data_IF_750548774229
#
_entry.id   IF_750548774229
#
_cell.length_a   1.000
_cell.length_b   1.000
_cell.length_c   1.000
_cell.angle_alpha   90.00
_cell.angle_beta   90.00
_cell.angle_gamma   90.00
#
_symmetry.space_group_name_H-M   'P 1'
#
loop_
_entity.id
_entity.type
_entity.pdbx_description
1 polymer ?
#
# COMPACT_ATOMS: atom_id res chain seq x y z
N UNK A 1 -36.22 -16.12 -0.80
CA UNK A 1 -35.54 -16.45 -0.06
C UNK A 1 -34.56 -17.29 0.13
N UNK A 2 -33.48 -17.10 0.77
CA UNK A 2 -32.19 -18.39 0.46
C UNK A 2 -32.95 -19.21 1.84
N UNK A 3 -33.17 -19.94 1.25
CA UNK A 3 -33.76 -21.09 1.92
C UNK A 3 -32.78 -21.83 3.04
N UNK A 4 -31.61 -21.84 2.73
CA UNK A 4 -30.79 -22.41 3.72
C UNK A 4 -30.65 -21.54 4.90
N UNK A 5 -31.16 -22.18 5.43
CA UNK A 5 -31.43 -21.00 7.35
C UNK A 5 -29.17 -21.52 7.84
N UNK A 6 -28.99 -22.65 7.16
CA UNK A 6 -27.23 -23.06 7.27
C UNK A 6 -26.83 -21.87 7.36
N UNK A 7 -26.71 -21.39 5.83
CA UNK A 7 -25.93 -20.82 5.41
C UNK A 7 -25.85 -19.30 6.28
N UNK A 8 -27.02 -18.70 6.46
CA UNK A 8 -27.39 -17.44 7.30
C UNK A 8 -26.90 -17.60 8.73
N UNK A 9 -26.99 -18.75 9.69
CA UNK A 9 -26.59 -18.72 10.64
C UNK A 9 -24.87 -18.91 10.77
N UNK A 10 -24.32 -19.35 9.49
CA UNK A 10 -22.84 -19.61 9.70
C UNK A 10 -22.48 -17.94 9.44
N UNK A 11 -23.33 -17.36 8.15
CA UNK A 11 -22.45 -16.32 8.15
C UNK A 11 -22.74 -15.25 9.04
N UNK A 12 -23.88 -15.08 10.64
CA UNK A 12 -24.04 -14.57 11.43
C UNK A 12 -22.95 -14.65 12.24
N UNK A 13 -22.63 -16.24 12.21
CA UNK A 13 -21.62 -16.80 13.38
C UNK A 13 -20.32 -15.99 13.10
N UNK A 14 -19.63 -16.10 11.51
CA UNK A 14 -18.38 -15.00 11.39
C UNK A 14 -18.57 -13.75 11.50
N UNK A 15 -19.50 -12.79 11.26
CA UNK A 15 -19.81 -11.82 11.71
C UNK A 15 -19.89 -11.40 13.42
N UNK A 16 -20.31 -12.13 13.97
CA UNK A 16 -20.02 -12.28 15.75
C UNK A 16 -18.94 -12.39 16.01
N UNK A 17 -18.49 -13.42 15.86
CA UNK A 17 -17.04 -14.17 15.89
C UNK A 17 -15.55 -13.15 15.97
N UNK A 18 -15.70 -12.34 14.94
CA UNK A 18 -14.11 -11.67 14.09
C UNK A 18 -14.88 -9.76 14.34
N UNK A 19 -13.91 -9.33 14.93
CA UNK A 19 -13.78 -7.69 14.75
C UNK A 19 -13.48 -7.17 13.39
N UNK A 20 -13.84 -6.13 13.09
CA UNK A 20 -13.45 -5.76 11.52
C UNK A 20 -13.70 -6.54 10.26
N UNK A 21 -14.47 -7.68 10.66
CA UNK A 21 -14.53 -8.66 9.54
C UNK A 21 -16.54 -8.70 9.30
N UNK A 22 -16.97 -8.10 7.99
CA UNK A 22 -17.97 -8.01 7.24
C UNK A 22 -18.45 -9.03 6.57
N UNK A 23 -18.80 -10.30 6.81
CA UNK A 23 -19.31 -10.95 5.81
C UNK A 23 -20.63 -11.06 5.12
N UNK A 24 -20.96 -11.61 3.88
CA UNK A 24 -22.26 -11.20 3.24
C UNK A 24 -22.41 -12.58 2.34
N UNK A 25 -23.56 -13.12 1.90
CA UNK A 25 -23.73 -14.24 1.01
C UNK A 25 -24.68 -13.64 0.31
N UNK A 26 -24.64 -14.42 -0.97
CA UNK A 26 -25.93 -13.87 -2.30
C UNK A 26 -26.12 -14.97 -2.81
N UNK A 27 -27.00 -15.18 -3.09
CA UNK A 27 -27.57 -15.94 -4.19
C UNK A 27 -27.89 -15.61 -5.54
N UNK A 28 -26.35 -15.75 -6.48
CA UNK A 28 -26.33 -15.10 -7.77
C UNK A 28 -27.45 -15.03 -8.83
N UNK A 29 -28.51 -16.35 -8.40
CA UNK A 29 -28.87 -16.77 -9.52
C UNK A 29 -30.24 -16.03 -9.39
N UNK A 30 -30.60 -15.59 -7.80
CA UNK A 30 -31.68 -14.65 -7.63
C UNK A 30 -31.38 -13.20 -7.19
N UNK A 31 -30.02 -12.56 -7.36
CA UNK A 31 -29.93 -11.58 -7.12
C UNK A 31 -30.13 -11.12 -5.64
N UNK A 32 -30.28 -12.12 -4.66
CA UNK A 32 -30.53 -12.06 -3.33
C UNK A 32 -29.38 -12.18 -2.73
N UNK A 33 -29.39 -11.05 -1.58
CA UNK A 33 -28.40 -11.16 -0.63
C UNK A 33 -28.36 -10.98 0.98
N UNK A 34 -27.95 -12.14 2.05
CA UNK A 34 -27.71 -11.37 3.24
C UNK A 34 -27.07 -10.98 4.03
N UNK A 35 -27.45 -10.18 4.47
CA UNK A 35 -26.64 -8.80 5.15
C UNK A 35 -26.91 -9.36 6.66
N UNK A 36 -25.82 -9.41 7.68
CA UNK A 36 -26.08 -9.65 8.97
C UNK A 36 -26.02 -8.54 9.48
N UNK A 37 -26.60 -8.27 11.02
CA UNK A 37 -26.70 -7.30 11.68
C UNK A 37 -25.65 -6.36 12.04
N UNK A 38 -24.19 -7.15 12.50
CA UNK A 38 -23.06 -6.28 12.37
C UNK A 38 -22.52 -5.72 10.88
N UNK A 39 -22.82 -6.15 9.60
CA UNK A 39 -22.13 -5.87 8.48
C UNK A 39 -23.10 -4.64 8.53
N UNK A 40 -24.53 -4.38 8.83
CA UNK A 40 -25.64 -3.64 8.05
C UNK A 40 -25.62 -2.77 8.95
N UNK A 41 -25.05 -2.75 10.03
CA UNK A 41 -24.75 -1.34 11.12
C UNK A 41 -23.36 -0.85 10.54
N UNK A 42 -22.33 -1.36 10.15
CA UNK A 42 -21.24 -0.70 9.47
C UNK A 42 -21.45 0.39 8.20
N UNK A 43 -22.79 -0.37 7.58
CA UNK A 43 -22.55 0.12 6.38
C UNK A 43 -24.28 0.97 6.18
N UNK A 44 -24.60 1.04 7.37
CA UNK A 44 -25.90 1.63 7.32
C UNK A 44 -26.74 1.29 6.79
N UNK A 45 -27.28 -0.50 6.67
CA UNK A 45 -27.96 -1.04 5.37
C UNK A 45 -28.99 -1.49 7.18
N UNK A 46 -29.98 -1.75 6.32
CA UNK A 46 -31.40 -2.83 7.65
C UNK A 46 -30.44 -4.10 7.23
N UNK A 47 -30.62 -5.23 8.37
CA UNK A 47 -30.11 -6.35 8.59
C UNK A 47 -30.88 -7.17 7.97
N UNK A 48 -30.66 -8.02 7.05
CA UNK A 48 -31.59 -9.65 6.57
C UNK A 48 -31.21 -9.19 5.09
N UNK A 49 -32.22 -9.54 3.66
CA UNK A 49 -32.19 -10.01 2.75
C UNK A 49 -32.48 -8.96 2.19
N UNK A 50 -31.58 -8.50 1.06
CA UNK A 50 -31.70 -7.16 -0.21
C UNK A 50 -31.37 -7.90 -1.34
N UNK A 51 -32.18 -7.15 -2.24
CA UNK A 51 -31.80 -7.06 -3.81
C UNK A 51 -30.53 -5.96 -4.39
N UNK A 52 -30.12 -6.08 -5.12
CA UNK A 52 -29.40 -5.05 -5.46
C UNK A 52 -28.38 -4.93 -4.76
N UNK A 53 -27.79 -5.51 -3.41
CA UNK A 53 -26.61 -4.69 -2.38
C UNK A 53 -25.47 -4.39 -3.40
N UNK A 54 -24.95 -4.98 -4.18
CA UNK A 54 -23.44 -4.45 -4.49
C UNK A 54 -23.85 -2.78 -5.49
N UNK A 55 -24.84 -2.25 -5.68
CA UNK A 55 -25.09 -1.00 -5.77
C UNK A 55 -25.77 -0.17 -4.63
N UNK A 56 -26.37 -0.55 -3.76
CA UNK A 56 -26.46 -0.33 -2.72
C UNK A 56 -24.96 -0.12 -1.68
N UNK A 57 -24.05 -0.54 -1.96
CA UNK A 57 -22.65 -0.78 -1.30
C UNK A 57 -21.84 0.40 -2.58
N UNK A 58 -22.17 0.67 -3.30
CA UNK A 58 -21.54 1.84 -4.20
C UNK A 58 -21.44 3.43 -3.18
N UNK A 59 -22.72 3.54 -3.01
CA UNK A 59 -23.29 4.87 -2.21
C UNK A 59 -21.60 4.94 -0.58
N UNK A 60 -21.01 3.95 -0.21
CA UNK A 60 -20.43 3.49 0.63
C UNK A 60 -19.19 4.16 0.10
N UNK A 61 -18.62 3.62 -1.32
CA UNK A 61 -17.31 3.18 -1.58
C UNK A 61 -16.82 5.01 -2.19
N UNK A 62 -15.71 5.22 -1.54
CA UNK A 62 -14.83 6.47 -2.12
C UNK A 62 -14.91 7.22 -4.04
N UNK A 63 -14.57 7.71 -3.82
CA UNK A 63 -15.42 8.19 -5.83
C UNK A 63 -14.33 7.80 -6.67
N UNK A 64 -13.19 8.15 -6.23
CA UNK A 64 -12.33 7.79 -6.79
C UNK A 64 -11.84 6.23 -6.94
N UNK A 65 -12.33 4.92 -5.89
CA UNK A 65 -12.48 4.05 -6.49
C UNK A 65 -13.38 3.23 -6.98
N UNK A 66 -14.44 4.07 -7.62
CA UNK A 66 -16.10 3.52 -7.64
C UNK A 66 -15.54 2.63 -8.98
N UNK A 67 -15.32 3.61 -9.77
CA UNK A 67 -14.64 2.98 -11.28
C UNK A 67 -14.26 1.19 -10.99
N UNK A 68 -12.96 0.99 -10.20
CA UNK A 68 -12.65 0.06 -10.12
C UNK A 68 -13.50 -0.97 -9.31
N UNK A 69 -13.85 -0.68 -8.20
CA UNK A 69 -15.20 -1.25 -7.50
C UNK A 69 -16.22 -2.18 -7.87
N UNK A 70 -16.85 -1.04 -9.05
CA UNK A 70 -17.59 -1.88 -10.20
C UNK A 70 -16.73 -2.59 -11.16
N UNK A 71 -15.91 -2.29 -11.54
CA UNK A 71 -15.40 -3.39 -12.71
C UNK A 71 -14.87 -4.44 -12.06
N UNK A 72 -14.86 -4.86 -10.39
CA UNK A 72 -14.49 -5.96 -9.55
C UNK A 72 -15.96 -6.89 -9.53
N UNK A 73 -16.76 -6.17 -8.94
CA UNK A 73 -18.07 -6.75 -8.69
C UNK A 73 -18.51 -7.46 -9.84
N UNK A 74 -18.29 -6.86 -10.98
CA UNK A 74 -18.69 -7.09 -12.29
C UNK A 74 -18.28 -8.67 -12.94
N UNK A 75 -17.16 -8.49 -12.69
CA UNK A 75 -16.37 -9.77 -13.24
C UNK A 75 -17.11 -11.35 -11.94
N UNK A 76 -16.51 -10.36 -10.68
CA UNK A 76 -17.04 -11.23 -9.94
C UNK A 76 -18.78 -12.14 -9.44
N UNK A 77 -19.66 -11.63 -10.06
CA UNK A 77 -20.97 -11.81 -10.06
C UNK A 77 -21.06 -12.43 -11.56
N UNK A 78 -20.48 -12.35 -12.51
CA UNK A 78 -20.33 -13.07 -13.76
C UNK A 78 -19.65 -14.59 -13.15
N UNK A 79 -19.06 -15.20 -12.29
CA UNK A 79 -18.28 -15.68 -11.75
C UNK A 79 -16.70 -16.29 -12.35
N UNK A 80 -16.36 -14.75 -12.93
CA UNK A 80 -14.88 -14.62 -12.92
C UNK A 80 -13.75 -14.16 -12.17
N UNK A 81 -13.00 -14.40 -11.70
CA UNK A 81 -11.93 -14.36 -10.54
C UNK A 81 -10.79 -13.72 -11.26
N UNK A 82 -10.65 -12.26 -11.00
CA UNK A 82 -9.50 -11.82 -11.61
C UNK A 82 -8.33 -11.52 -10.87
N UNK A 83 -8.65 -11.19 -9.26
CA UNK A 83 -7.77 -11.12 -8.19
C UNK A 83 -8.70 -11.58 -7.04
N UNK A 84 -7.60 -12.58 -5.97
CA UNK A 84 -8.19 -13.35 -5.22
C UNK A 84 -8.50 -12.29 -3.86
N UNK A 85 -7.88 -10.86 -3.85
CA UNK A 85 -7.89 -9.82 -3.17
C UNK A 85 -8.20 -8.76 -4.04
N UNK A 86 -9.19 -8.10 -3.52
CA UNK A 86 -8.99 -6.63 -3.97
C UNK A 86 -9.51 -5.44 -2.92
N UNK A 87 -8.95 -4.47 -2.82
CA UNK A 87 -8.63 -3.06 -1.74
C UNK A 87 -9.70 -2.34 -2.52
N UNK A 88 -10.98 -1.79 -1.39
CA UNK A 88 -11.96 -0.08 -1.93
C UNK A 88 -11.49 0.66 -0.51
N UNK A 89 -11.31 1.88 -0.29
CA UNK A 89 -12.04 2.85 0.58
C UNK A 89 -13.55 3.16 0.59
N UNK A 90 -13.99 2.26 1.59
CA UNK A 90 -15.74 3.00 2.50
C UNK A 90 -16.16 3.31 3.37
N UNK A 91 -16.80 4.28 3.84
CA UNK A 91 -17.03 5.07 4.59
C UNK A 91 -18.87 5.23 4.73
N UNK A 92 -18.60 5.80 5.78
CA UNK A 92 -20.05 6.03 6.35
C UNK A 92 -19.74 7.43 7.30
N UNK A 93 -20.17 8.45 6.46
CA UNK A 93 -19.90 9.84 6.73
C UNK A 93 -18.90 10.43 6.89
N UNK A 94 -18.31 10.78 7.64
CA UNK A 94 -16.91 11.26 7.83
C UNK A 94 -15.61 9.97 7.94
N UNK A 95 -15.76 9.39 8.44
CA UNK A 95 -14.67 8.04 8.66
C UNK A 95 -14.61 6.84 7.19
N UNK A 96 -13.64 7.22 6.49
CA UNK A 96 -13.16 5.99 5.53
C UNK A 96 -12.48 4.63 5.96
N UNK A 97 -12.27 3.88 5.82
CA UNK A 97 -11.86 2.82 5.97
C UNK A 97 -11.56 1.50 4.77
N UNK A 98 -10.32 1.34 4.46
CA UNK A 98 -9.90 0.50 3.57
C UNK A 98 -10.45 -0.82 3.73
N UNK A 99 -11.37 -1.45 2.98
CA UNK A 99 -12.08 -2.82 3.17
C UNK A 99 -11.51 -3.75 2.20
N UNK A 100 -11.00 -4.82 2.65
CA UNK A 100 -10.45 -6.15 1.32
C UNK A 100 -11.54 -7.20 1.00
N UNK A 101 -11.80 -7.50 -0.02
CA UNK A 101 -12.54 -7.88 -0.68
C UNK A 101 -12.33 -9.42 -0.66
N UNK A 102 -12.87 -10.38 -0.28
CA UNK A 102 -12.37 -11.81 0.07
C UNK A 102 -13.30 -12.48 -0.70
N UNK A 103 -13.40 -13.20 -1.33
CA UNK A 103 -14.65 -13.75 -1.83
C UNK A 103 -14.23 -14.88 -2.78
N UNK A 104 -15.69 -16.43 -2.47
CA UNK A 104 -15.32 -17.07 -3.37
C UNK A 104 -16.99 -17.54 -3.86
N UNK A 105 -17.17 -18.50 -4.98
CA UNK A 105 -18.11 -18.99 -5.08
C UNK A 105 -18.55 -20.01 -5.30
N UNK A 106 -19.45 -20.46 -5.23
CA UNK A 106 -19.72 -22.09 -4.83
C UNK A 106 -21.31 -22.60 -5.33
N UNK A 107 -21.46 -24.06 -6.08
CA UNK A 107 -22.57 -24.33 -6.10
C UNK A 107 -23.49 -24.45 -4.38
N UNK A 108 -24.98 -24.33 -4.44
CA UNK A 108 -25.38 -25.20 -3.30
C UNK A 108 -26.30 -26.17 -3.88
N UNK A 109 -26.50 -27.07 -2.42
CA UNK A 109 -27.21 -28.36 -2.95
C UNK A 109 -28.67 -28.45 -3.61
N UNK A 110 -29.30 -27.20 -3.83
CA UNK A 110 -30.40 -26.37 -4.18
C UNK A 110 -29.89 -25.92 -5.90
N UNK A 111 -28.80 -26.30 -6.08
CA UNK A 111 -28.26 -26.08 -7.89
C UNK A 111 -28.15 -24.90 -8.19
N UNK A 112 -28.63 -23.44 -7.08
CA UNK A 112 -28.05 -22.29 -6.91
C UNK A 112 -26.58 -21.64 -7.15
N UNK A 113 -26.07 -20.90 -7.44
CA UNK A 113 -24.48 -20.49 -7.36
C UNK A 113 -24.97 -19.55 -6.48
N UNK A 114 -23.70 -19.68 -5.24
CA UNK A 114 -23.81 -18.50 -3.96
C UNK A 114 -22.16 -17.87 -3.97
N UNK A 115 -21.96 -16.68 -4.09
CA UNK A 115 -21.12 -15.57 -3.23
C UNK A 115 -20.75 -15.38 -2.52
N UNK A 116 -19.96 -15.91 -1.82
CA UNK A 116 -19.72 -15.85 -0.32
C UNK A 116 -18.48 -14.39 -0.41
N UNK A 117 -18.69 -13.31 0.13
CA UNK A 117 -17.93 -11.82 0.61
C UNK A 117 -17.67 -11.57 1.75
N UNK A 118 -16.43 -11.79 1.89
CA UNK A 118 -16.21 -11.07 3.47
C UNK A 118 -15.43 -9.91 3.16
N UNK A 119 -16.29 -8.72 3.73
CA UNK A 119 -15.18 -7.54 3.89
C UNK A 119 -14.69 -7.80 5.04
N UNK A 120 -13.29 -7.07 5.24
CA UNK A 120 -12.17 -6.85 6.14
C UNK A 120 -12.10 -5.31 6.34
N UNK A 121 -11.90 -5.45 6.87
CA UNK A 121 -11.57 -3.56 7.81
C UNK A 121 -9.57 -3.86 8.09
N UNK A 122 -9.29 -3.52 6.77
CA UNK A 122 -7.46 -3.37 6.92
C UNK A 122 -6.99 -2.59 7.79
N UNK A 123 -8.07 -1.40 8.02
CA UNK A 123 -7.48 -0.17 9.03
C UNK A 123 -7.12 -1.15 10.44
N UNK A 124 -7.58 -1.73 10.64
CA UNK A 124 -7.59 -2.64 11.89
C UNK A 124 -6.18 -3.30 12.03
N UNK A 125 -5.34 -3.46 10.77
CA UNK A 125 -4.29 -3.51 10.46
C UNK A 125 -3.48 -2.61 10.57
N UNK A 126 -2.50 -2.22 11.88
CA UNK A 126 -1.78 -1.12 12.36
C UNK A 126 -0.63 -0.96 11.20
N UNK A 127 -0.26 -1.81 9.99
CA UNK A 127 0.78 -1.45 9.24
C UNK A 127 0.68 -1.11 7.88
N UNK A 128 -0.60 -1.34 7.31
CA UNK A 128 -0.86 -0.79 5.95
C UNK A 128 -1.51 0.21 6.00
N UNK A 129 -0.95 1.19 4.66
CA UNK A 129 -1.01 2.57 4.36
C UNK A 129 -2.11 2.47 3.92
N UNK A 130 -3.55 3.08 4.05
CA UNK A 130 -4.86 3.23 3.96
C UNK A 130 -4.75 3.74 2.30
N UNK A 131 -4.37 4.63 1.61
CA UNK A 131 -4.27 4.85 0.25
C UNK A 131 -3.41 4.31 -0.60
N UNK A 132 -2.19 3.75 -0.02
CA UNK A 132 -1.02 3.20 -1.28
C UNK A 132 -1.28 1.50 -1.14
N UNK A 133 -1.99 0.89 0.32
CA UNK A 133 -2.18 -0.28 0.15
C UNK A 133 -0.72 -1.02 0.38
N UNK A 134 0.19 -0.50 0.91
CA UNK A 134 1.42 -0.95 1.23
C UNK A 134 1.84 -0.53 2.64
N UNK A 135 2.93 -1.42 3.02
CA UNK A 135 3.10 -1.38 4.38
C UNK A 135 3.62 -0.47 4.71
N UNK A 136 3.40 0.18 6.26
CA UNK A 136 4.12 1.48 6.52
C UNK A 136 5.40 1.34 7.42
N UNK A 137 5.49 2.69 7.94
CA UNK A 137 6.73 2.35 8.53
C UNK A 137 6.72 1.61 10.00
N UNK A 138 5.67 1.18 10.56
CA UNK A 138 6.19 0.29 11.74
C UNK A 138 6.26 -1.17 11.37
N UNK A 139 5.62 -1.95 10.12
CA UNK A 139 6.16 -2.81 9.88
C UNK A 139 7.19 -2.56 8.76
N UNK A 140 7.87 -1.61 8.45
CA UNK A 140 9.24 -1.44 7.84
C UNK A 140 10.37 -1.82 9.08
N UNK A 141 10.13 -1.22 9.95
CA UNK A 141 11.12 -0.94 11.21
C UNK A 141 11.10 -2.61 11.91
N UNK A 142 10.07 -3.35 11.94
CA UNK A 142 10.04 -4.67 12.84
C UNK A 142 10.97 -5.40 11.43
N UNK A 143 10.59 -5.20 10.19
CA UNK A 143 11.57 -6.27 9.15
C UNK A 143 12.55 -5.81 9.25
N UNK A 144 13.47 -5.06 9.30
CA UNK A 144 14.74 -4.54 9.14
C UNK A 144 15.30 -5.18 10.69
N UNK A 145 14.61 -4.87 11.58
CA UNK A 145 14.90 -5.33 12.80
C UNK A 145 15.50 -6.90 12.84
N UNK A 146 14.30 -7.55 12.13
CA UNK A 146 14.47 -8.74 11.42
C UNK A 146 15.26 -9.03 11.33
N UNK A 147 15.77 -8.81 9.84
CA UNK A 147 16.86 -8.90 9.14
C UNK A 147 18.22 -8.81 9.97
N UNK A 148 18.27 -7.37 10.80
CA UNK A 148 19.77 -6.99 11.26
C UNK A 148 19.77 -8.52 12.51
N UNK A 149 18.65 -8.80 13.26
CA UNK A 149 18.75 -9.83 14.26
C UNK A 149 19.46 -10.97 13.48
N UNK A 150 18.75 -11.15 12.40
CA UNK A 150 19.41 -12.24 11.57
C UNK A 150 20.58 -12.26 10.87
N UNK A 151 21.20 -11.68 11.06
CA UNK A 151 22.38 -11.03 9.75
C UNK A 151 22.05 -11.04 8.33
N UNK A 152 20.92 -10.96 8.09
CA UNK A 152 20.55 -10.91 6.56
C UNK A 152 21.37 -9.94 5.72
N UNK A 153 22.20 -10.43 4.65
CA UNK A 153 22.06 -8.68 3.39
C UNK A 153 20.95 -8.62 2.76
N UNK A 154 20.54 -7.10 2.93
CA UNK A 154 19.53 -6.89 2.45
C UNK A 154 19.71 -5.25 1.33
N UNK A 155 19.04 -5.05 0.80
CA UNK A 155 19.65 -3.60 -0.17
C UNK A 155 17.95 -2.80 0.47
N UNK A 156 18.76 -1.61 1.04
CA UNK A 156 17.20 -0.63 1.60
C UNK A 156 17.41 0.44 0.47
N UNK A 157 16.39 0.87 -0.50
CA UNK A 157 16.20 1.70 -1.30
C UNK A 157 15.17 2.61 -1.17
N UNK A 158 15.96 3.81 -0.61
CA UNK A 158 14.19 4.93 -0.21
C UNK A 158 14.80 5.80 -1.51
N UNK A 159 13.08 5.92 -1.86
CA UNK A 159 12.85 6.98 -3.23
C UNK A 159 11.67 7.73 -2.99
N UNK A 160 12.02 9.53 -2.63
CA UNK A 160 11.17 10.50 -2.56
C UNK A 160 10.65 10.93 -3.75
N UNK A 161 9.86 10.72 -4.19
CA UNK A 161 9.12 11.61 -5.78
C UNK A 161 8.84 12.55 -5.54
N UNK A 162 9.32 13.94 -5.78
CA UNK A 162 9.30 15.30 -5.82
C UNK A 162 8.31 15.87 -6.48
N UNK A 163 7.63 17.30 -6.09
CA UNK A 163 6.59 17.76 -6.44
C UNK A 163 4.99 17.56 -6.37
N UNK A 164 5.08 16.38 -5.26
CA UNK A 164 3.69 15.75 -4.81
C UNK A 164 3.19 16.83 -4.55
N UNK A 165 3.67 17.60 -3.27
CA UNK A 165 3.00 18.05 -2.51
C UNK A 165 2.49 19.56 -3.14
N UNK A 166 3.16 19.79 -4.44
CA UNK A 166 2.77 20.88 -5.40
C UNK A 166 1.80 20.36 -5.84
N UNK A 167 1.33 19.32 -6.31
CA UNK A 167 0.25 18.64 -7.00
C UNK A 167 -1.48 19.02 -5.60
N UNK A 168 -0.33 18.67 -4.53
CA UNK A 168 -1.57 19.07 -3.29
C UNK A 168 -2.48 20.19 -3.16
N UNK A 169 -1.24 21.51 -4.10
CA UNK A 169 -1.74 22.58 -3.34
C UNK A 169 -2.56 23.16 -4.84
N UNK A 170 -1.91 22.73 -6.39
CA UNK A 170 -2.40 23.06 -7.65
C UNK A 170 -3.67 22.37 -7.88
N UNK A 171 -3.80 20.85 -7.35
CA UNK A 171 -5.19 19.91 -7.92
C UNK A 171 -5.93 19.32 -6.49
N UNK A 172 -5.42 19.39 -5.31
CA UNK A 172 -6.36 19.10 -4.12
C UNK A 172 -5.49 17.99 -3.80
N UNK A 173 -6.01 17.26 -2.43
CA UNK A 173 -5.66 16.34 -1.81
C UNK A 173 -5.97 14.81 -2.35
N UNK A 174 -7.27 15.12 -3.28
CA UNK A 174 -7.37 13.39 -4.00
C UNK A 174 -6.94 13.33 -5.40
N UNK A 175 -5.94 14.38 -5.22
CA UNK A 175 -5.47 13.95 -7.04
C UNK A 175 -3.97 13.48 -6.68
N UNK A 176 -3.38 14.31 -5.60
CA UNK A 176 -2.03 13.61 -5.02
C UNK A 176 -1.80 12.30 -4.32
N UNK A 177 -3.07 12.56 -3.77
CA UNK A 177 -3.52 10.53 -3.21
C UNK A 177 -3.62 9.57 -4.71
N UNK A 178 -4.16 10.42 -5.62
CA UNK A 178 -4.77 9.15 -6.53
C UNK A 178 -3.34 9.34 -7.38
N UNK A 179 -2.28 10.01 -7.35
CA UNK A 179 -1.31 9.62 -8.33
C UNK A 179 -0.50 8.68 -7.26
N UNK A 180 -0.33 8.76 -5.60
CA UNK A 180 0.83 8.20 -4.96
C UNK A 180 0.07 6.54 -4.74
N UNK A 181 -1.16 6.46 -5.20
CA UNK A 181 -1.85 5.25 -5.23
C UNK A 181 -1.76 4.31 -6.42
N UNK A 182 -1.69 4.80 -7.60
CA UNK A 182 -1.26 4.87 -9.01
C UNK A 182 0.17 4.22 -9.03
N UNK A 183 1.20 4.65 -8.78
CA UNK A 183 2.55 4.07 -8.26
C UNK A 183 2.95 3.82 -7.28
N UNK A 184 2.32 3.37 -6.57
CA UNK A 184 1.67 1.97 -5.52
C UNK A 184 1.49 0.76 -5.95
N UNK A 185 0.35 0.87 -7.05
CA UNK A 185 0.17 -0.10 -8.16
C UNK A 185 1.29 -0.95 -8.75
N UNK A 186 1.86 0.37 -9.51
CA UNK A 186 2.81 -0.39 -10.02
C UNK A 186 4.09 -0.80 -9.73
N UNK A 187 4.23 -0.12 -8.22
CA UNK A 187 5.94 -1.22 -7.59
C UNK A 187 5.19 -2.28 -6.90
N UNK A 188 3.71 -2.55 -6.54
CA UNK A 188 3.16 -3.51 -6.29
C UNK A 188 3.48 -5.05 -7.22
N UNK A 189 3.24 -4.53 -8.69
CA UNK A 189 3.39 -5.50 -9.75
C UNK A 189 5.06 -5.41 -9.96
N UNK A 190 5.81 -4.89 -9.58
CA UNK A 190 7.12 -5.29 -9.79
C UNK A 190 7.96 -6.27 -8.28
N UNK A 191 6.69 -6.20 -7.22
CA UNK A 191 7.27 -7.10 -6.41
C UNK A 191 7.64 -8.62 -6.82
N UNK A 192 8.41 -9.39 -5.92
CA UNK A 192 8.75 -11.26 -6.08
C UNK A 192 8.73 -11.57 -5.06
N UNK A 193 8.77 -12.60 -4.82
CA UNK A 193 9.15 -13.17 -3.02
C UNK A 193 10.68 -12.56 -2.58
N UNK A 194 11.17 -11.90 -3.28
CA UNK A 194 12.41 -11.34 -2.81
C UNK A 194 12.42 -10.22 -2.46
N UNK A 195 11.19 -9.00 -2.70
CA UNK A 195 11.26 -7.71 -2.78
C UNK A 195 10.34 -7.45 -1.92
N UNK A 196 10.14 -6.12 -0.86
CA UNK A 196 9.04 -5.67 -0.04
C UNK A 196 9.38 -4.51 -0.54
N UNK A 197 8.17 -3.84 -0.39
CA UNK A 197 8.03 -2.04 -0.61
C UNK A 197 6.65 -1.66 0.34
N UNK A 198 7.37 -0.52 0.76
CA UNK A 198 6.99 0.22 1.91
C UNK A 198 6.58 1.82 1.83
N UNK A 199 5.49 1.92 1.93
CA UNK A 199 5.08 3.42 1.70
C UNK A 199 5.52 4.62 3.34
N UNK A 200 6.38 5.27 3.00
CA UNK A 200 6.79 6.14 4.57
C UNK A 200 6.44 7.54 4.92
N UNK A 201 4.86 7.75 4.20
CA UNK A 201 4.82 9.16 4.03
C UNK A 201 5.02 10.24 3.34
N UNK A 202 4.60 11.37 2.98
CA UNK A 202 5.09 12.40 2.05
C UNK A 202 6.01 11.99 0.61
N UNK A 203 5.32 11.22 0.03
CA UNK A 203 6.20 10.39 -1.25
C UNK A 203 6.99 9.81 -1.29
N UNK A 204 7.38 9.16 -0.30
CA UNK A 204 8.55 8.30 0.07
C UNK A 204 8.03 6.81 0.26
N UNK A 205 8.64 6.35 -0.84
CA UNK A 205 8.70 5.06 -0.72
C UNK A 205 10.24 4.51 -0.15
N UNK A 206 10.24 2.85 0.29
CA UNK A 206 10.95 2.36 0.58
C UNK A 206 10.98 0.67 0.46
N UNK A 207 12.04 0.50 -0.60
CA UNK A 207 11.82 -1.06 -0.94
C UNK A 207 13.25 -1.63 -0.92
N UNK A 208 12.72 -3.15 -0.08
CA UNK A 208 13.86 -3.67 0.08
C UNK A 208 14.14 -5.09 -0.08
N UNK A 209 15.16 -5.08 -0.71
CA UNK A 209 15.55 -6.62 -1.76
C UNK A 209 16.37 -7.62 -0.90
N UNK A 210 16.36 -8.36 -0.47
CA UNK A 210 16.72 -9.30 -0.08
C UNK A 210 18.00 -10.25 -0.90
N UNK A 211 18.99 -10.41 -0.09
CA UNK A 211 19.93 -10.87 -0.27
C UNK A 211 20.96 -9.96 -2.15
N UNK A 212 20.90 -8.77 -1.85
CA UNK A 212 21.42 -8.09 -2.87
C UNK A 212 22.27 -7.17 -2.66
N UNK A 213 22.68 -7.44 -3.83
CA UNK A 213 24.36 -6.71 -3.89
C UNK A 213 24.16 -5.38 -4.47
N UNK A 214 25.49 -4.59 -4.92
CA UNK A 214 24.89 -2.99 -5.38
C UNK A 214 24.70 -3.24 -6.57
N UNK A 215 25.02 -4.21 -7.34
CA UNK A 215 24.28 -4.14 -8.95
C UNK A 215 23.04 -4.86 -9.14
N UNK A 216 22.43 -5.48 -8.55
CA UNK A 216 21.10 -6.13 -8.26
C UNK A 216 20.12 -4.55 -7.83
N UNK A 217 20.63 -3.77 -6.96
CA UNK A 217 19.77 -2.74 -6.18
C UNK A 217 20.03 -1.96 -7.34
N UNK A 218 21.45 -1.46 -7.89
CA UNK A 218 21.19 -0.37 -9.28
C UNK A 218 20.31 -0.82 -10.43
N UNK A 219 20.03 -2.39 -10.87
CA UNK A 219 19.18 -2.60 -11.63
C UNK A 219 17.95 -2.80 -11.18
N UNK A 220 17.61 -2.70 -10.03
CA UNK A 220 15.92 -2.74 -9.40
C UNK A 220 15.68 -0.78 -9.23
N UNK A 221 16.47 -0.03 -8.74
CA UNK A 221 16.26 1.09 -8.90
C UNK A 221 15.85 1.80 -10.46
N UNK A 222 16.89 1.34 -11.59
CA UNK A 222 15.93 1.75 -12.83
C UNK A 222 14.75 1.03 -13.12
N UNK A 223 14.13 -0.02 -12.89
CA UNK A 223 13.08 -0.29 -13.13
C UNK A 223 11.85 0.89 -12.46
N UNK A 224 12.22 0.83 -10.93
CA UNK A 224 11.74 2.25 -10.41
C UNK A 224 11.09 3.54 -11.12
N UNK A 225 12.24 3.45 -11.70
CA UNK A 225 12.43 4.89 -12.34
C UNK A 225 11.71 4.48 -13.61
N UNK A 226 11.90 3.45 -14.54
CA UNK A 226 11.15 2.95 -15.54
C UNK A 226 9.27 3.07 -14.93
N UNK A 227 9.16 2.72 -13.84
CA UNK A 227 7.81 2.44 -13.39
C UNK A 227 7.32 3.73 -12.91
N UNK A 228 7.91 4.57 -12.67
CA UNK A 228 7.55 6.28 -12.49
C UNK A 228 7.48 7.11 -13.76
N UNK A 229 8.43 7.07 -14.32
CA UNK A 229 8.59 7.30 -15.32
C UNK A 229 7.44 7.14 -16.78
N UNK A 230 6.52 5.92 -16.60
CA UNK A 230 5.37 5.62 -17.24
C UNK A 230 3.86 6.35 -16.83
N UNK A 231 4.13 7.02 -15.62
CA UNK A 231 3.24 7.40 -15.17
C UNK A 231 2.98 9.36 -16.17
N UNK A 232 4.00 9.33 -17.31
CA UNK A 232 4.15 10.63 -17.78
C UNK A 232 3.24 11.26 -18.33
N UNK A 233 1.73 10.52 -18.21
CA UNK A 233 0.58 10.89 -18.52
C UNK A 233 -0.42 10.27 -17.95
N UNK A 234 -0.93 10.81 -16.42
CA UNK A 234 -2.30 10.46 -15.78
C UNK A 234 -3.43 11.60 -15.97
N UNK A 235 -4.69 10.75 -16.26
CA UNK A 235 -5.92 11.45 -15.85
C UNK A 235 -5.60 12.71 -16.77
N UNK A 236 -4.81 12.39 -17.74
CA UNK A 236 -4.84 14.04 -18.75
C UNK A 236 -3.67 15.16 -18.56
N UNK A 237 -3.54 14.91 -18.17
CA UNK A 237 -2.64 15.77 -17.46
C UNK A 237 -0.86 14.94 -17.61
N UNK A 238 0.31 15.75 -18.10
CA UNK A 238 1.53 15.67 -18.27
C UNK A 238 2.76 15.31 -16.84
N UNK A 239 3.16 15.45 -16.15
CA UNK A 239 3.80 15.33 -15.18
C UNK A 239 5.36 14.62 -16.03
N UNK A 240 6.64 15.24 -14.98
CA UNK A 240 7.30 15.38 -14.83
C UNK A 240 7.67 15.26 -13.60
N UNK A 241 8.18 14.29 -13.15
CA UNK A 241 8.52 13.77 -11.47
C UNK A 241 10.18 14.17 -11.31
N UNK A 242 10.36 14.64 -10.32
CA UNK A 242 12.13 14.73 -9.90
C UNK A 242 11.96 13.36 -8.56
N UNK A 243 12.66 12.88 -9.08
CA UNK A 243 13.21 11.28 -8.51
C UNK A 243 14.50 11.46 -7.63
N UNK A 244 14.53 11.73 -5.88
CA UNK A 244 15.59 11.38 -5.38
C UNK A 244 15.77 9.58 -4.60
N UNK A 245 16.78 9.41 -4.81
CA UNK A 245 16.77 7.76 -3.90
C UNK A 245 18.71 8.00 -3.06
N UNK A 246 18.08 7.14 -2.63
CA UNK A 246 19.56 6.28 -1.64
C UNK A 246 19.14 4.99 -1.52
N UNK A 247 20.45 4.55 -1.42
CA UNK A 247 20.42 3.10 -0.93
C UNK A 247 21.16 2.62 0.00
N UNK A 248 21.68 1.63 0.85
CA UNK A 248 21.80 1.17 2.07
C UNK A 248 21.89 0.27 2.15
N UNK A 249 23.70 -0.77 1.52
CA UNK A 249 23.72 -2.60 1.49
C UNK A 249 23.97 -2.67 3.44
N UNK A 250 22.53 -2.98 3.75
CA UNK A 250 23.00 -3.38 5.29
C UNK A 250 23.98 -4.99 4.86
N UNK A 251 25.01 -5.50 4.84
CA UNK A 251 25.85 -6.26 5.25
C UNK A 251 27.16 -6.21 6.25
N UNK A 252 26.79 -7.03 7.26
CA UNK A 252 27.71 -7.45 8.15
C UNK A 252 27.83 -6.24 9.11
N UNK A 253 26.67 -5.56 9.65
CA UNK A 253 26.03 -4.54 10.12
C UNK A 253 25.81 -4.30 11.58
N UNK A 254 26.97 -3.53 12.91
CA UNK A 254 26.31 -3.43 13.95
C UNK A 254 25.57 -2.19 14.13
N UNK A 255 24.71 -2.54 14.04
CA UNK A 255 23.22 -1.25 14.17
C UNK A 255 21.93 -1.51 14.74
N UNK A 256 21.40 -0.82 15.60
CA UNK A 256 20.03 -1.02 15.44
C UNK A 256 19.13 -0.29 14.73
N UNK A 257 17.88 -0.35 14.18
CA UNK A 257 16.90 0.33 13.26
C UNK A 257 17.02 1.48 12.63
N UNK A 258 17.24 2.28 13.94
CA UNK A 258 17.11 3.48 13.91
C UNK A 258 18.46 4.24 13.26
N UNK A 259 20.00 3.35 13.42
CA UNK A 259 21.03 3.91 12.85
C UNK A 259 20.94 3.63 11.33
N UNK A 260 20.03 2.76 11.04
CA UNK A 260 20.37 1.80 9.67
C UNK A 260 18.91 3.03 8.62
N UNK A 261 18.09 3.57 9.39
CA UNK A 261 16.74 4.46 8.99
C UNK A 261 17.90 5.65 8.94
N UNK A 262 18.53 6.32 9.95
CA UNK A 262 18.90 7.81 9.84
C UNK A 262 19.64 7.94 8.55
N UNK A 263 20.65 6.77 8.37
CA UNK A 263 22.02 6.76 7.15
C UNK A 263 20.88 6.44 5.83
N UNK A 264 20.08 6.12 5.57
CA UNK A 264 19.17 6.00 4.46
C UNK A 264 18.66 7.47 3.87
N UNK A 265 17.90 7.94 5.05
CA UNK A 265 17.82 9.42 5.51
C UNK A 265 18.77 10.27 4.66
N UNK A 266 19.32 10.23 5.45
CA UNK A 266 21.09 11.14 5.43
C UNK A 266 21.61 11.35 4.00
N UNK A 267 21.26 10.07 3.35
CA UNK A 267 22.00 9.67 1.98
C UNK A 267 21.08 10.44 1.06
N UNK A 268 19.63 10.29 1.24
CA UNK A 268 18.38 10.67 0.94
C UNK A 268 18.48 11.97 0.49
N UNK A 269 18.71 12.68 1.75
CA UNK A 269 18.73 14.63 2.15
C UNK A 269 20.10 14.76 0.96
N UNK A 270 20.97 14.19 1.03
CA UNK A 270 22.32 14.48 0.19
C UNK A 270 21.87 14.63 -0.97
N UNK A 271 21.22 13.30 -1.80
CA UNK A 271 20.46 13.46 -3.02
C UNK A 271 20.30 14.44 -3.66
N UNK A 272 18.61 15.17 -2.50
CA UNK A 272 18.23 15.97 -3.15
C UNK A 272 19.35 17.21 -2.89
N UNK A 273 19.66 17.31 -2.23
CA UNK A 273 20.63 18.62 -2.34
C UNK A 273 21.87 18.69 -3.37
N UNK A 274 22.16 17.77 -3.72
CA UNK A 274 23.12 17.52 -4.97
C UNK A 274 21.72 17.52 -6.36
N UNK A 275 20.32 17.77 -6.21
CA UNK A 275 19.94 17.51 -7.60
C UNK A 275 20.17 16.16 -8.39
N UNK A 276 20.66 15.01 -7.44
CA UNK A 276 21.09 13.67 -8.37
C UNK A 276 20.21 12.77 -9.06
N UNK A 277 19.74 12.49 -9.60
CA UNK A 277 18.91 11.62 -10.15
C UNK A 277 19.35 10.32 -10.37
N UNK A 278 20.96 10.21 -9.84
CA UNK A 278 21.38 8.60 -9.52
C UNK A 278 20.86 8.07 -7.94
N UNK A 279 21.36 7.00 -8.07
CA UNK A 279 20.79 6.18 -6.71
C UNK A 279 22.19 6.50 -6.05
N UNK A 280 22.46 7.26 -4.74
CA UNK A 280 23.18 7.25 -4.08
C UNK A 280 23.47 6.17 -2.67
N UNK A 281 24.94 5.94 -2.59
CA UNK A 281 24.75 4.69 -1.68
C UNK A 281 25.80 5.17 -0.04
N UNK A 282 25.08 5.02 0.80
CA UNK A 282 25.55 5.53 2.04
C UNK A 282 26.98 4.71 2.43
N UNK A 283 27.32 3.58 1.67
CA UNK A 283 28.39 2.51 1.77
C UNK A 283 29.83 3.63 0.77
N UNK A 284 29.17 4.61 -0.13
CA UNK A 284 30.29 5.69 -0.84
C UNK A 284 30.67 6.52 0.13
N UNK A 285 29.74 6.81 0.52
CA UNK A 285 29.81 8.00 1.65
C UNK A 285 30.83 8.05 2.83
N UNK A 286 31.08 6.48 3.37
CA UNK A 286 31.51 6.54 4.46
C UNK A 286 33.32 5.75 3.86
N UNK A 287 34.27 6.56 3.40
CA UNK A 287 35.70 5.78 3.08
C UNK A 287 36.22 6.04 4.44
N UNK A 288 36.15 4.57 5.60
CA UNK A 288 37.04 4.67 6.38
C UNK A 288 38.44 3.95 5.84
N UNK A 289 39.02 5.06 6.56
CA UNK A 289 40.37 4.96 6.29
C UNK A 289 40.63 4.94 7.55
N UNK A 290 40.95 3.75 7.59
CA UNK A 290 41.60 3.20 9.01
C UNK A 290 41.94 3.31 10.29
N UNK A 291 42.51 4.90 9.43
CA UNK A 291 43.37 5.77 11.13
C UNK A 291 42.96 7.13 10.95
N UNK A 292 41.51 7.88 11.30
CA UNK A 292 40.97 8.70 11.16
C UNK A 292 39.87 9.25 12.16
N UNK A 293 39.94 9.58 13.32
CA UNK A 293 38.38 10.15 13.79
C UNK A 293 37.50 11.05 13.17
N UNK A 294 35.96 10.50 13.08
CA UNK A 294 35.33 11.31 12.43
C UNK A 294 35.30 12.85 12.62
N UNK A 295 35.97 13.47 11.69
CA UNK A 295 35.88 15.31 11.79
C UNK A 295 34.47 14.98 10.88
N UNK A 296 33.41 16.01 11.89
CA UNK A 296 32.51 16.76 11.41
C UNK A 296 32.83 18.16 10.81
N UNK A 297 32.79 18.16 9.87
CA UNK A 297 33.36 19.60 9.17
C UNK A 297 31.67 20.85 9.29
N UNK A 298 31.80 20.79 10.50
CA UNK A 298 30.74 22.52 10.37
C UNK A 298 31.20 23.36 9.48
N UNK A 299 30.90 23.57 8.51
CA UNK A 299 30.72 24.89 7.80
C UNK A 299 29.96 25.72 8.41
N UNK A 300 30.64 26.88 9.23
CA UNK A 300 30.14 27.96 9.92
C UNK A 300 30.60 28.99 8.82
N UNK A 301 29.50 29.31 8.00
CA UNK A 301 29.82 30.73 7.78
C UNK A 301 29.14 31.62 8.21
N UNK A 302 30.29 32.31 8.56
CA UNK A 302 30.46 33.38 9.76
C UNK A 302 30.05 34.83 8.44
N UNK A 303 28.77 35.25 8.85
CA UNK A 303 27.73 36.30 8.02
C UNK A 303 28.51 37.31 8.64
N UNK A 304 29.40 38.55 8.49
CA UNK A 304 30.14 39.50 9.15
C UNK A 304 29.47 40.60 8.68
N UNK A 305 28.25 41.31 9.38
CA UNK A 305 28.03 42.25 9.48
C UNK A 305 29.21 43.64 9.60
N UNK A 306 29.13 44.80 8.39
CA UNK A 306 29.64 45.94 8.80
C UNK A 306 28.41 46.47 7.68
#
# INVERSE_FOLDING_TARGET
>A
MIEHTIYKEFIDKIAELSDGIYPIITDLDNDLSYVPEKTADFFGLEPGEHTCLFEQLCTCVNDIDLPEYRREIRYRLNGEKLDDIFYVRMGKHTKEYMMGFYSDIFAGDDGHRYHVLVLRNENTLPDIDPYTYLYGQSKFERDINGYIMENRSVAIIEVEIGHIDEFNILYGSNFSTAIQRELALKFIYMMDGSTATYYMNNSKFVFVIKEADRASAEAFYRKIVDAINSMYFFKCFKFEFDIYAACLILKDYDGDTSTVISKVEYTLDRAKKLHSPDLLFFNDMVRFNGNSHIRYHESHTSVGYQ
#
